data_IF_325419901476
#
_entry.id   IF_325419901476
#
_cell.length_a   1.000
_cell.length_b   1.000
_cell.length_c   1.000
_cell.angle_alpha   90.00
_cell.angle_beta   90.00
_cell.angle_gamma   90.00
#
_symmetry.space_group_name_H-M   'P 1'
#
loop_
_entity.id
_entity.type
_entity.pdbx_description
1 polymer ?
#
# COMPACT_ATOMS: atom_id res chain seq x y z
N UNK A 1 -9.77 6.19 14.57
CA UNK A 1 -11.08 5.42 13.64
C UNK A 1 -9.81 5.08 12.85
N UNK A 2 -10.19 3.93 12.68
CA UNK A 2 -9.77 3.17 11.48
C UNK A 2 -10.81 2.72 10.54
N UNK A 3 -10.81 3.41 9.14
CA UNK A 3 -11.10 2.66 7.71
C UNK A 3 -10.55 2.41 6.80
N UNK A 4 -11.14 0.82 6.38
CA UNK A 4 -10.60 0.53 5.43
C UNK A 4 -11.67 -0.11 4.02
N UNK A 5 -11.26 0.63 2.55
CA UNK A 5 -12.09 0.19 1.52
C UNK A 5 -11.33 -0.91 1.07
N UNK A 6 -12.18 -1.88 0.33
CA UNK A 6 -11.59 -3.33 -0.74
C UNK A 6 -12.71 -3.41 -1.68
N UNK A 7 -12.22 -3.37 -3.01
CA UNK A 7 -12.74 -2.97 -3.99
C UNK A 7 -13.06 -4.59 -4.08
N UNK A 8 -14.27 -5.19 -3.68
CA UNK A 8 -14.38 -6.78 -4.29
C UNK A 8 -14.88 -6.94 -5.53
N UNK A 9 -15.90 -5.81 -5.94
CA UNK A 9 -15.84 -6.61 -7.69
C UNK A 9 -16.14 -4.78 -8.42
N UNK A 10 -16.26 -5.12 -9.83
CA UNK A 10 -16.25 -3.65 -10.69
C UNK A 10 -15.31 -3.27 -10.76
N UNK A 11 -13.75 -3.06 -10.56
CA UNK A 11 -12.71 -2.51 -10.42
C UNK A 11 -12.72 -1.45 -11.79
N UNK A 12 -13.21 -2.05 -12.89
CA UNK A 12 -13.74 -1.01 -14.54
C UNK A 12 -14.11 -0.13 -14.23
N UNK A 13 -15.41 0.32 -13.16
CA UNK A 13 -16.11 1.05 -12.82
C UNK A 13 -15.38 2.01 -12.31
N UNK A 14 -14.27 1.75 -11.01
CA UNK A 14 -13.38 2.57 -10.12
C UNK A 14 -12.43 2.76 -11.40
N UNK A 15 -11.88 2.50 -11.83
CA UNK A 15 -10.39 2.58 -12.94
C UNK A 15 -11.22 3.67 -13.82
N UNK A 16 -12.09 3.41 -14.51
CA UNK A 16 -13.02 4.40 -15.40
C UNK A 16 -12.63 5.75 -14.61
N UNK A 17 -13.59 6.02 -13.50
CA UNK A 17 -13.88 7.13 -12.80
C UNK A 17 -12.01 7.68 -12.19
N UNK A 18 -11.40 6.88 -12.04
CA UNK A 18 -10.00 7.10 -11.76
C UNK A 18 -8.79 7.66 -12.64
N UNK A 19 -9.63 7.01 -13.73
CA UNK A 19 -8.45 7.64 -15.40
C UNK A 19 -9.43 9.17 -15.73
N UNK A 20 -11.15 9.10 -15.53
CA UNK A 20 -11.60 10.55 -15.88
C UNK A 20 -10.86 11.52 -14.87
N UNK A 21 -10.72 11.48 -13.55
CA UNK A 21 -10.46 11.94 -12.37
C UNK A 21 -8.74 12.40 -13.18
N UNK A 22 -8.29 11.36 -13.08
CA UNK A 22 -6.39 11.86 -13.55
C UNK A 22 -6.38 12.56 -15.12
N UNK A 23 -7.60 12.43 -15.99
CA UNK A 23 -7.77 13.64 -17.49
C UNK A 23 -7.96 14.64 -16.74
N UNK A 24 -8.83 15.22 -15.27
CA UNK A 24 -8.89 16.47 -15.14
C UNK A 24 -7.89 17.11 -14.16
N UNK A 25 -7.09 16.32 -13.37
CA UNK A 25 -5.99 16.64 -12.53
C UNK A 25 -4.60 16.00 -12.91
N UNK A 26 -3.71 16.73 -13.71
CA UNK A 26 -2.54 16.29 -14.44
C UNK A 26 -1.79 15.91 -13.66
N UNK A 27 -1.93 16.68 -12.12
CA UNK A 27 -0.78 16.47 -10.86
C UNK A 27 -1.08 15.36 -10.21
N UNK A 28 -1.99 14.60 -10.31
CA UNK A 28 -2.58 12.98 -9.92
C UNK A 28 -1.54 12.03 -10.48
N UNK A 29 -0.72 11.37 -9.42
CA UNK A 29 0.53 10.43 -10.11
C UNK A 29 -0.18 8.76 -10.49
N UNK A 30 0.90 8.32 -11.79
CA UNK A 30 0.35 7.86 -12.36
C UNK A 30 0.12 6.31 -11.60
N UNK A 31 -0.43 5.95 -11.05
CA UNK A 31 -0.30 4.88 -10.14
C UNK A 31 -0.78 3.11 -11.29
N UNK A 32 -0.87 2.42 -10.77
CA UNK A 32 -1.65 0.93 -11.08
C UNK A 32 -2.86 1.07 -11.21
N UNK A 33 -3.30 0.31 -11.82
CA UNK A 33 -4.58 0.34 -11.91
C UNK A 33 -5.69 -0.38 -11.12
N UNK A 34 -7.07 0.71 -10.55
CA UNK A 34 -7.76 -0.10 -9.46
C UNK A 34 -7.44 -1.58 -10.01
N UNK A 35 -7.22 -2.67 -8.77
CA UNK A 35 -7.98 -3.83 -9.20
C UNK A 35 -9.00 -4.43 -7.99
N UNK A 36 -9.79 -5.26 -8.31
CA UNK A 36 -10.84 -5.76 -7.34
C UNK A 36 -10.21 -7.55 -7.01
N UNK A 37 -11.05 -8.12 -5.44
CA UNK A 37 -10.55 -9.29 -5.30
C UNK A 37 -11.16 -9.86 -6.59
N UNK A 38 -12.45 -9.70 -6.80
CA UNK A 38 -12.81 -10.48 -8.54
C UNK A 38 -11.94 -10.82 -9.52
N UNK A 39 -11.09 -10.25 -9.76
CA UNK A 39 -9.85 -10.75 -10.76
C UNK A 39 -9.02 -12.01 -9.94
N UNK A 40 -8.80 -11.85 -8.90
CA UNK A 40 -7.97 -13.04 -8.60
C UNK A 40 -9.12 -14.28 -7.75
N UNK A 41 -10.30 -14.23 -7.32
CA UNK A 41 -11.01 -14.83 -6.64
C UNK A 41 -12.41 -14.43 -7.28
N UNK A 42 -13.13 -14.99 -8.45
CA UNK A 42 -14.46 -15.19 -9.09
C UNK A 42 -15.72 -15.19 -7.95
N UNK A 43 -15.40 -15.96 -6.91
CA UNK A 43 -16.77 -16.27 -5.99
C UNK A 43 -16.70 -15.10 -5.13
N UNK A 44 -15.63 -13.83 -4.80
CA UNK A 44 -15.58 -12.69 -3.92
C UNK A 44 -16.98 -12.05 -3.74
N UNK A 45 -17.77 -12.07 -2.63
CA UNK A 45 -18.60 -11.15 -2.44
C UNK A 45 -18.33 -10.28 -0.92
N UNK A 46 -19.38 -9.34 -0.93
CA UNK A 46 -19.26 -8.89 0.39
C UNK A 46 -18.79 -8.95 1.42
N UNK A 47 -19.68 -10.32 1.80
CA UNK A 47 -20.22 -10.70 2.91
C UNK A 47 -19.36 -11.37 3.23
N UNK A 48 -18.99 -12.18 2.61
CA UNK A 48 -17.80 -12.98 3.28
C UNK A 48 -16.16 -12.38 3.07
N UNK A 49 -16.14 -11.73 2.20
CA UNK A 49 -14.94 -10.35 2.37
C UNK A 49 -14.66 -9.84 3.60
N UNK A 50 -15.92 -8.98 4.09
CA UNK A 50 -16.51 -8.38 5.12
C UNK A 50 -15.89 -9.55 6.64
N UNK A 51 -16.53 -10.59 6.44
CA UNK A 51 -16.68 -11.46 7.52
C UNK A 51 -14.90 -12.23 7.59
N UNK A 52 -14.33 -12.29 6.73
CA UNK A 52 -12.90 -12.39 6.50
C UNK A 52 -11.81 -11.73 7.23
N UNK A 53 -12.03 -10.61 6.65
CA UNK A 53 -11.51 -8.90 7.41
C UNK A 53 -11.21 -9.03 8.64
N UNK A 54 -12.66 -8.84 9.06
CA UNK A 54 -13.14 -8.97 10.49
C UNK A 54 -12.56 -10.11 11.44
N UNK A 55 -12.37 -11.26 10.82
CA UNK A 55 -11.53 -12.27 11.26
C UNK A 55 -10.35 -12.23 11.37
N UNK A 56 -9.91 -11.41 10.50
CA UNK A 56 -8.16 -11.29 10.24
C UNK A 56 -8.21 -10.04 11.50
N UNK A 57 -8.53 -9.01 11.32
CA UNK A 57 -8.19 -7.45 12.13
C UNK A 57 -8.48 -7.82 13.11
N UNK A 58 -9.56 -8.50 13.75
CA UNK A 58 -9.99 -8.21 15.38
C UNK A 58 -8.94 -8.81 16.14
N UNK A 59 -8.11 -10.26 15.99
CA UNK A 59 -7.18 -10.32 16.81
C UNK A 59 -5.88 -9.83 16.46
N UNK A 60 -5.54 -9.54 14.94
CA UNK A 60 -4.12 -8.62 15.05
C UNK A 60 -4.68 -7.23 15.57
N UNK A 61 -5.54 -6.42 15.92
CA UNK A 61 -5.56 -5.25 16.71
C UNK A 61 -5.72 -5.54 18.32
N UNK A 62 -6.10 -6.88 18.44
CA UNK A 62 -5.57 -7.02 20.10
C UNK A 62 -4.12 -7.49 20.41
N UNK A 63 -3.62 -7.71 19.32
CA UNK A 63 -2.00 -8.29 19.62
C UNK A 63 -1.17 -7.06 19.07
N UNK A 64 -1.67 -5.99 17.88
CA UNK A 64 -0.98 -4.34 18.10
C UNK A 64 -1.19 -3.97 19.51
N UNK A 65 -2.37 -4.11 19.99
CA UNK A 65 -2.29 -3.36 21.35
C UNK A 65 -1.43 -2.96 22.43
N UNK A 66 -0.85 -4.65 22.48
CA UNK A 66 -0.26 -5.63 23.27
C UNK A 66 1.41 -5.91 22.96
N UNK A 67 1.71 -5.54 21.91
CA UNK A 67 3.04 -6.30 21.49
C UNK A 67 3.58 -4.91 20.04
N UNK A 68 2.53 -4.10 19.71
CA UNK A 68 2.81 -2.93 19.15
C UNK A 68 3.42 -4.05 17.26
N UNK A 69 3.98 -3.15 16.60
CA UNK A 69 4.26 -3.46 15.25
C UNK A 69 5.44 -4.72 14.77
N UNK A 70 6.47 -5.04 15.76
CA UNK A 70 6.89 -5.89 16.19
C UNK A 70 6.41 -7.51 15.30
N UNK A 71 5.45 -7.84 16.10
CA UNK A 71 5.03 -9.29 15.51
C UNK A 71 4.65 -9.23 13.94
N UNK A 72 4.38 -7.92 13.28
CA UNK A 72 3.76 -8.03 12.37
C UNK A 72 4.71 -7.94 10.82
N UNK A 73 6.09 -7.76 11.73
CA UNK A 73 7.30 -6.91 10.64
C UNK A 73 7.78 -8.32 9.86
N UNK A 74 7.85 -9.35 10.34
CA UNK A 74 8.13 -10.51 9.41
C UNK A 74 6.99 -10.36 8.06
N UNK A 75 6.12 -10.93 8.63
CA UNK A 75 4.61 -11.20 7.61
C UNK A 75 4.59 -9.27 6.82
N UNK A 76 4.62 -8.74 7.03
CA UNK A 76 4.58 -7.44 6.44
C UNK A 76 5.75 -7.73 5.09
N UNK A 77 7.32 -7.80 5.66
CA UNK A 77 8.43 -8.09 4.52
C UNK A 77 8.26 -8.85 3.71
N UNK A 78 7.69 -10.26 4.03
CA UNK A 78 7.47 -11.40 3.43
C UNK A 78 6.41 -10.66 2.00
N UNK A 79 5.42 -9.91 2.50
CA UNK A 79 4.24 -9.35 1.31
C UNK A 79 4.64 -8.01 0.83
N UNK A 80 5.52 -7.31 0.99
CA UNK A 80 6.34 -6.70 0.41
C UNK A 80 6.21 -6.48 -1.08
N UNK A 81 5.38 -5.93 -1.54
CA UNK A 81 5.50 -5.65 -3.21
C UNK A 81 6.85 -5.40 -3.70
N UNK A 82 7.36 -4.13 -3.28
CA UNK A 82 8.79 -3.54 -3.43
C UNK A 82 10.42 -4.09 -3.12
N UNK A 83 9.86 -4.85 -2.39
CA UNK A 83 10.90 -5.19 -1.65
C UNK A 83 12.14 -5.66 -2.72
N UNK A 84 13.29 -5.26 -2.59
CA UNK A 84 14.67 -5.13 -3.21
C UNK A 84 14.74 -4.61 -4.27
N UNK A 85 13.72 -3.70 -4.84
CA UNK A 85 13.03 -2.69 -5.77
C UNK A 85 13.60 -1.36 -5.94
N UNK A 86 14.38 -0.91 -6.94
CA UNK A 86 14.54 0.62 -6.61
C UNK A 86 12.96 1.08 -7.20
N UNK A 87 12.61 2.09 -6.32
CA UNK A 87 11.37 2.67 -6.13
C UNK A 87 12.25 4.46 -5.90
N UNK A 88 10.93 5.29 -6.77
CA UNK A 88 10.98 6.29 -6.39
C UNK A 88 9.54 7.36 -5.82
N UNK A 89 10.00 7.85 -4.43
CA UNK A 89 8.85 8.39 -3.97
C UNK A 89 8.16 9.81 -4.11
N UNK A 90 6.98 9.82 -4.82
CA UNK A 90 7.02 11.29 -5.04
C UNK A 90 5.46 11.96 -4.12
N UNK A 91 5.95 13.22 -3.91
CA UNK A 91 5.17 13.66 -3.56
C UNK A 91 4.10 14.69 -3.92
N UNK A 92 3.07 15.24 -4.26
CA UNK A 92 2.52 15.98 -5.18
C UNK A 92 2.99 15.80 -6.58
N UNK A 93 3.32 14.64 -6.96
CA UNK A 93 3.85 14.37 -8.28
C UNK A 93 5.28 14.98 -8.35
N UNK A 94 6.44 15.47 -7.38
CA UNK A 94 7.50 15.72 -7.20
C UNK A 94 8.51 15.03 -6.42
N UNK A 95 9.24 14.24 -7.18
CA UNK A 95 10.60 12.95 -6.57
C UNK A 95 11.14 13.58 -5.43
N UNK A 96 11.09 13.33 -4.52
CA UNK A 96 11.59 13.14 -3.01
C UNK A 96 12.57 12.76 -2.94
N UNK A 97 12.61 11.60 -2.96
CA UNK A 97 13.53 10.29 -2.66
C UNK A 97 13.57 8.86 -3.75
N UNK A 98 15.27 8.95 -3.76
CA UNK A 98 14.67 7.63 -4.91
C UNK A 98 16.00 5.91 -4.40
N UNK A 99 15.85 5.01 -3.91
CA UNK A 99 16.59 3.93 -3.56
C UNK A 99 15.75 3.20 -3.68
N UNK A 100 16.86 1.54 -3.31
CA UNK A 100 16.09 0.38 -3.18
C UNK A 100 15.22 0.20 -1.54
N UNK A 101 14.00 -0.39 -1.97
CA UNK A 101 12.65 -0.48 -1.10
C UNK A 101 13.29 -1.61 -0.18
N UNK A 102 14.15 -1.40 0.90
CA UNK A 102 14.72 -2.45 2.17
C UNK A 102 13.46 -2.89 2.90
N UNK A 103 12.23 -2.22 3.39
CA UNK A 103 11.69 -2.94 4.45
C UNK A 103 10.76 -1.92 5.18
N UNK A 104 10.74 -2.36 6.38
CA UNK A 104 9.86 -1.01 7.48
C UNK A 104 10.72 -1.42 8.37
N UNK A 105 10.88 -0.12 9.69
CA UNK A 105 11.78 -0.04 10.90
C UNK A 105 10.64 -0.23 12.14
N UNK A 106 10.84 -0.64 12.96
CA UNK A 106 10.14 -1.07 14.17
C UNK A 106 8.93 0.07 14.48
N UNK A 107 9.29 1.18 13.87
CA UNK A 107 7.46 2.58 13.97
C UNK A 107 7.23 2.37 12.92
N UNK A 108 7.22 1.37 11.83
CA UNK A 108 6.37 1.17 10.41
C UNK A 108 7.02 2.43 9.27
N UNK A 109 8.29 3.12 9.57
CA UNK A 109 8.50 3.69 8.45
C UNK A 109 9.27 3.30 7.44
N UNK A 110 8.88 3.24 6.12
CA UNK A 110 9.63 2.59 4.72
C UNK A 110 11.23 2.87 4.96
N UNK A 111 11.90 1.62 4.58
CA UNK A 111 13.43 1.75 4.82
C UNK A 111 13.97 1.81 3.41
N UNK A 112 14.35 2.87 3.16
CA UNK A 112 14.98 3.33 1.53
C UNK A 112 16.40 3.00 1.66
N UNK A 113 17.38 2.25 1.13
CA UNK A 113 18.66 2.33 0.50
C UNK A 113 19.40 3.21 -0.60
N UNK A 114 19.57 4.60 -0.33
CA UNK A 114 19.99 5.43 -1.02
C UNK A 114 21.47 5.60 -0.85
N UNK A 115 22.02 6.30 -2.15
CA UNK A 115 23.19 6.52 -1.93
C UNK A 115 23.82 7.26 -1.23
N UNK A 116 23.45 8.24 -0.18
CA UNK A 116 23.91 8.60 1.29
C UNK A 116 23.11 7.66 2.48
N UNK A 117 22.53 6.69 1.99
CA UNK A 117 23.13 5.45 3.11
C UNK A 117 21.13 5.14 3.48
N UNK A 118 20.61 4.72 4.25
CA UNK A 118 19.70 3.93 4.55
C UNK A 118 18.67 4.98 5.26
N UNK A 119 17.47 5.73 4.53
CA UNK A 119 16.67 7.01 5.08
C UNK A 119 15.04 5.90 5.32
N UNK A 120 15.18 6.29 6.65
CA UNK A 120 13.29 6.07 7.18
C UNK A 120 12.44 7.02 6.49
N UNK A 121 11.37 6.53 5.50
CA UNK A 121 10.64 7.56 5.44
C UNK A 121 9.41 7.23 5.86
N UNK A 122 9.13 8.28 6.29
CA UNK A 122 7.42 8.32 7.30
C UNK A 122 6.15 8.70 5.74
N UNK A 123 5.07 7.63 6.18
CA UNK A 123 4.03 7.73 5.10
C UNK A 123 3.14 8.78 5.30
N UNK A 124 2.94 9.77 4.55
CA UNK A 124 2.28 10.95 4.37
C UNK A 124 0.97 10.94 2.96
N UNK A 125 0.82 11.82 2.17
CA UNK A 125 0.60 12.00 1.32
C UNK A 125 1.51 11.64 0.01
N UNK A 126 2.30 10.39 -0.22
CA UNK A 126 3.38 10.20 -0.77
C UNK A 126 2.79 8.81 -1.57
N UNK A 127 3.32 8.93 -2.98
CA UNK A 127 3.18 7.78 -4.00
C UNK A 127 4.54 7.22 -4.04
N UNK A 128 4.58 5.78 -3.90
CA UNK A 128 5.66 5.00 -4.21
C UNK A 128 5.50 4.55 -5.73
N UNK A 129 6.40 4.55 -6.38
CA UNK A 129 6.63 3.79 -7.57
C UNK A 129 7.92 2.54 -7.47
N UNK A 130 8.16 2.11 -8.21
CA UNK A 130 9.22 1.19 -9.31
C UNK A 130 9.97 2.52 -9.97
N UNK A 131 11.46 2.63 -9.95
CA UNK A 131 11.90 3.36 -10.76
C UNK A 131 12.06 2.52 -12.24
N UNK A 132 11.26 3.59 -13.04
CA UNK A 132 11.63 2.89 -14.71
C UNK A 132 13.07 3.61 -14.96
#
# INVERSE_FOLDING_TARGET
>A
MIGFGINVRGAEAVAAQVDALRAREATLASGLPPAALSIACASANLTDTLAASLNALTPALAQFGAEGLTPFVPRWHALHAYAGREVVLLEQGVERARGIATGIDATGQLLLDTPDGIQAIAAGDVSLREAQ
#
